data_IF_219837627623
#
_entry.id   IF_219837627623
#
_cell.length_a   1.000
_cell.length_b   1.000
_cell.length_c   1.000
_cell.angle_alpha   90.00
_cell.angle_beta   90.00
_cell.angle_gamma   90.00
#
_symmetry.space_group_name_H-M   'P 1'
#
loop_
_entity.id
_entity.type
_entity.pdbx_description
1 polymer ?
#
# COMPACT_ATOMS: atom_id res chain seq x y z
N UNK A 1 -1.09 0.35 20.21
CA UNK A 1 -2.98 0.89 20.50
C UNK A 1 -3.52 -0.39 19.92
N UNK A 2 -4.84 -0.88 19.96
CA UNK A 2 -5.06 -2.09 19.55
C UNK A 2 -5.57 -1.69 18.01
N UNK A 3 -5.37 -2.83 17.51
CA UNK A 3 -5.72 -2.52 16.13
C UNK A 3 -7.28 -3.02 16.28
N UNK A 4 -8.04 -1.80 14.99
CA UNK A 4 -9.52 -1.73 15.25
C UNK A 4 -9.58 -2.38 13.60
N UNK A 5 -10.23 -3.56 12.81
CA UNK A 5 -10.77 -3.44 12.05
C UNK A 5 -12.15 -2.47 11.90
N UNK A 6 -12.48 -2.30 10.80
CA UNK A 6 -14.19 -1.69 10.14
C UNK A 6 -14.97 -2.69 9.90
N UNK A 7 -15.70 -3.08 10.14
CA UNK A 7 -16.80 -3.78 9.30
C UNK A 7 -16.72 -3.90 7.83
N UNK A 8 -16.73 -2.53 7.50
CA UNK A 8 -16.47 -2.19 5.63
C UNK A 8 -15.08 -2.76 5.33
N UNK A 9 -13.79 -3.03 5.90
CA UNK A 9 -12.91 -3.58 5.27
C UNK A 9 -12.57 -4.98 5.49
N UNK A 10 -13.12 -5.88 5.30
CA UNK A 10 -12.64 -7.22 5.21
C UNK A 10 -11.63 -7.53 5.92
N UNK A 11 -10.69 -6.88 5.07
CA UNK A 11 -8.93 -7.31 5.31
C UNK A 11 -8.24 -6.52 6.53
N UNK A 12 -8.60 -5.49 6.93
CA UNK A 12 -8.57 -4.84 8.04
C UNK A 12 -9.44 -5.52 9.34
N UNK A 13 -10.33 -6.03 9.42
CA UNK A 13 -10.67 -7.06 10.08
C UNK A 13 -10.19 -8.22 10.42
N UNK A 14 -9.79 -9.24 9.21
CA UNK A 14 -8.83 -9.90 9.91
C UNK A 14 -7.73 -10.02 10.11
N UNK A 15 -6.98 -8.66 9.58
CA UNK A 15 -5.59 -8.33 10.20
C UNK A 15 -6.12 -8.38 12.02
N UNK A 16 -6.50 -7.50 12.30
CA UNK A 16 -7.14 -7.68 13.79
C UNK A 16 -7.52 -8.68 14.51
N UNK A 17 -8.79 -9.46 13.93
CA UNK A 17 -8.50 -10.90 14.31
C UNK A 17 -7.35 -11.32 14.66
N UNK A 18 -6.58 -11.64 13.66
CA UNK A 18 -4.87 -12.34 13.74
C UNK A 18 -4.26 -11.59 14.85
N UNK A 19 -4.37 -10.35 14.97
CA UNK A 19 -3.24 -9.67 16.47
C UNK A 19 -4.23 -10.29 17.66
N UNK A 20 -5.46 -10.42 17.44
CA UNK A 20 -6.61 -10.70 18.74
C UNK A 20 -5.92 -12.36 18.95
N UNK A 21 -6.16 -12.91 18.41
CA UNK A 21 -5.61 -14.95 18.76
C UNK A 21 -4.10 -14.93 19.09
N UNK A 22 -3.28 -14.12 18.20
CA UNK A 22 -2.10 -14.14 18.29
C UNK A 22 -1.62 -13.79 20.40
N UNK A 23 -2.70 -12.63 20.72
CA UNK A 23 -2.64 -11.72 21.89
C UNK A 23 -3.30 -13.39 22.91
N UNK A 24 -4.06 -13.75 22.77
CA UNK A 24 -4.67 -14.49 23.27
C UNK A 24 -3.50 -16.04 23.68
N UNK A 25 -3.36 -16.24 22.26
CA UNK A 25 -2.19 -17.37 22.52
C UNK A 25 -0.73 -17.25 23.39
N UNK A 26 -0.77 -16.54 23.64
CA UNK A 26 0.48 -15.98 23.95
C UNK A 26 0.37 -15.14 25.63
N UNK A 27 -0.42 -15.26 25.66
CA UNK A 27 -0.72 -14.77 27.24
C UNK A 27 -0.76 -15.97 28.27
N UNK A 28 0.47 -15.78 28.94
CA UNK A 28 1.10 -16.60 29.81
C UNK A 28 2.23 -17.43 29.71
N UNK A 29 2.51 -17.00 28.34
CA UNK A 29 3.60 -17.38 27.33
C UNK A 29 4.88 -16.85 27.75
N UNK A 30 6.29 -17.67 27.81
CA UNK A 30 7.77 -16.63 27.59
C UNK A 30 8.35 -15.94 26.53
N UNK A 31 7.31 -16.55 25.66
CA UNK A 31 7.30 -16.06 24.07
C UNK A 31 7.33 -14.57 23.64
N UNK A 32 8.58 -14.21 23.59
CA UNK A 32 8.48 -12.52 22.67
C UNK A 32 7.63 -12.44 21.66
N UNK A 33 7.19 -11.73 21.59
CA UNK A 33 6.38 -11.28 20.00
C UNK A 33 6.68 -10.23 19.26
N UNK A 34 7.25 -9.97 18.74
CA UNK A 34 7.19 -8.55 17.75
C UNK A 34 6.07 -8.50 16.67
N UNK A 35 5.37 -7.65 16.56
CA UNK A 35 4.34 -7.66 15.69
C UNK A 35 4.55 -6.21 14.34
N UNK A 36 4.73 -6.39 13.36
CA UNK A 36 5.07 -5.69 12.91
C UNK A 36 3.86 -4.96 11.65
N UNK A 37 3.69 -3.84 11.74
CA UNK A 37 2.44 -3.34 11.22
C UNK A 37 3.26 -2.49 9.91
N UNK A 38 3.57 -2.94 8.61
CA UNK A 38 3.79 -2.21 7.53
C UNK A 38 2.84 -1.11 7.18
N UNK A 39 2.77 0.26 6.60
CA UNK A 39 2.33 0.73 5.75
C UNK A 39 2.24 -0.22 4.52
N UNK A 40 1.83 0.68 3.05
CA UNK A 40 1.78 -0.23 1.79
C UNK A 40 3.45 -0.60 1.63
N UNK A 41 3.46 -1.38 1.45
CA UNK A 41 5.27 -2.08 0.81
C UNK A 41 5.12 -2.16 -0.32
N UNK A 42 5.91 -1.65 -0.67
CA UNK A 42 6.39 -1.70 -2.56
C UNK A 42 8.04 -1.63 -2.73
N UNK A 43 8.31 -1.47 -3.51
CA UNK A 43 9.69 -1.82 -4.11
C UNK A 43 9.52 -2.77 -5.50
N UNK A 44 11.26 -2.77 -5.94
CA UNK A 44 11.44 -3.84 -7.19
C UNK A 44 10.84 -5.56 -6.83
N UNK A 45 10.83 -5.60 -5.61
CA UNK A 45 10.41 -6.87 -5.31
C UNK A 45 9.08 -7.07 -4.74
N UNK A 46 8.55 -5.76 -4.49
CA UNK A 46 6.74 -5.84 -4.02
C UNK A 46 6.39 -5.09 -5.48
N UNK A 47 5.78 -5.37 -6.46
CA UNK A 47 5.13 -4.92 -7.04
C UNK A 47 3.42 -4.94 -6.71
N UNK A 48 3.25 -5.43 -5.60
CA UNK A 48 1.95 -5.79 -5.67
C UNK A 48 0.87 -4.59 -5.71
N UNK A 49 1.57 -3.38 -5.48
CA UNK A 49 0.16 -1.99 -5.36
C UNK A 49 0.35 -1.77 -7.25
N UNK A 50 1.51 -1.62 -7.68
CA UNK A 50 1.29 -1.63 -9.13
C UNK A 50 0.50 -2.57 -9.86
N UNK A 51 0.13 -4.37 -9.37
CA UNK A 51 -0.28 -5.08 -9.98
C UNK A 51 -1.90 -5.02 -9.99
N UNK A 52 -2.28 -4.02 -8.80
CA UNK A 52 -3.64 -3.74 -8.55
C UNK A 52 -4.32 -3.13 -9.13
N UNK A 53 -3.23 -2.33 -10.21
CA UNK A 53 -3.84 -1.12 -11.22
C UNK A 53 -4.73 -1.88 -12.32
N UNK A 54 -6.04 -1.46 -12.57
CA UNK A 54 -6.21 -2.08 -13.50
C UNK A 54 -6.01 -2.09 -14.85
N UNK A 55 -5.13 -1.11 -15.31
CA UNK A 55 -4.62 -0.86 -16.78
C UNK A 55 -3.48 -1.85 -16.87
N UNK A 56 -2.59 -2.01 -15.49
CA UNK A 56 -1.25 -2.95 -15.60
C UNK A 56 -1.98 -4.57 -15.77
N UNK A 57 -3.05 -4.20 -15.21
CA UNK A 57 -4.14 -6.21 -15.20
C UNK A 57 -4.10 -6.24 -16.53
N UNK A 58 -4.56 -5.38 -17.30
CA UNK A 58 -5.28 -5.52 -18.55
C UNK A 58 -3.57 -5.69 -19.62
N UNK A 59 -2.41 -4.95 -19.44
CA UNK A 59 -1.53 -5.39 -20.20
C UNK A 59 -0.97 -6.80 -20.03
N UNK A 60 -1.32 -7.71 -18.88
CA UNK A 60 -1.09 -9.24 -18.77
C UNK A 60 -1.84 -9.93 -19.76
N UNK A 61 -3.28 -9.60 -19.85
CA UNK A 61 -4.40 -10.28 -20.40
C UNK A 61 -4.69 -9.87 -21.80
N UNK A 62 -4.43 -8.61 -22.62
CA UNK A 62 -4.82 -8.38 -23.38
C UNK A 62 -3.33 -9.21 -24.76
N UNK A 63 -3.60 -9.45 -25.64
CA UNK A 63 -3.19 -9.35 -27.29
C UNK A 63 -1.77 -8.35 -27.17
N UNK A 64 -0.40 -8.89 -27.40
CA UNK A 64 0.61 -7.55 -27.39
C UNK A 64 0.34 -7.00 -28.38
N UNK A 65 -0.43 -6.90 -29.75
CA UNK A 65 -0.53 -6.56 -30.34
C UNK A 65 -1.69 -5.19 -30.64
N UNK A 66 -2.59 -5.69 -29.78
CA UNK A 66 -3.50 -4.29 -29.36
C UNK A 66 -2.85 -3.41 -28.49
N UNK A 67 -1.92 -3.66 -27.78
CA UNK A 67 -1.19 -3.27 -26.92
C UNK A 67 -0.32 -1.93 -27.55
N UNK A 68 0.26 -3.10 -28.46
CA UNK A 68 1.48 -2.06 -29.42
C UNK A 68 0.90 -1.05 -30.01
N UNK A 69 -0.67 -1.72 -30.67
CA UNK A 69 -1.11 -0.27 -31.67
C UNK A 69 -2.26 0.99 -30.42
N UNK A 70 -2.27 0.52 -29.46
CA UNK A 70 -2.76 1.49 -28.39
C UNK A 70 -2.08 2.07 -28.14
N UNK A 71 -0.36 2.14 -27.99
CA UNK A 71 0.89 3.03 -26.80
C UNK A 71 0.98 3.98 -28.40
N UNK A 72 0.96 3.29 -29.18
CA UNK A 72 1.36 3.75 -30.97
C UNK A 72 0.41 4.84 -31.13
N UNK A 73 -0.90 5.41 -30.26
CA UNK A 73 -1.87 6.69 -30.54
C UNK A 73 -1.33 7.36 -30.06
N UNK A 74 -0.97 9.00 -30.25
CA UNK A 74 -0.39 10.13 -29.57
C UNK A 74 -1.83 10.79 -28.75
N UNK A 75 -0.85 10.62 -27.54
CA UNK A 75 -1.53 11.47 -26.66
C UNK A 75 -2.71 10.41 -25.55
N UNK A 76 -2.71 9.07 -25.87
CA UNK A 76 -4.07 8.08 -25.00
C UNK A 76 -3.08 7.57 -24.12
N UNK A 77 -3.16 7.91 -22.63
CA UNK A 77 -2.33 7.77 -21.46
C UNK A 77 -3.41 6.87 -20.57
N UNK A 78 -2.88 5.99 -19.80
CA UNK A 78 -3.78 5.47 -19.33
C UNK A 78 -4.71 6.99 -18.14
N UNK A 79 -5.24 6.69 -17.16
CA UNK A 79 -5.90 7.71 -16.39
C UNK A 79 -6.01 7.38 -14.88
N UNK A 80 -5.50 7.66 -13.97
CA UNK A 80 -5.35 7.36 -12.66
C UNK A 80 -6.29 8.65 -12.18
N UNK A 81 -7.57 7.88 -11.06
CA UNK A 81 -8.41 9.24 -10.31
C UNK A 81 -7.40 9.20 -9.35
N UNK A 82 -7.51 10.44 -8.79
CA UNK A 82 -6.75 11.10 -6.93
C UNK A 82 -7.68 11.65 -6.70
N UNK A 83 -8.27 11.05 -4.99
CA UNK A 83 -8.49 11.33 -4.33
C UNK A 83 -7.91 13.09 -3.55
N UNK A 84 -6.55 13.00 -3.55
CA UNK A 84 -6.20 13.85 -2.71
C UNK A 84 -5.87 13.77 -1.48
N UNK A 85 -5.65 11.96 -1.01
CA UNK A 85 -5.38 11.43 -0.08
C UNK A 85 -4.10 10.69 0.26
N UNK A 86 -3.82 11.39 1.20
CA UNK A 86 -2.04 10.80 1.35
C UNK A 86 -1.93 9.77 1.41
N UNK A 87 -0.92 8.98 1.38
CA UNK A 87 -0.42 7.64 2.02
C UNK A 87 1.26 7.60 2.42
N UNK A 88 1.71 6.33 3.16
CA UNK A 88 3.36 6.26 3.01
C UNK A 88 2.91 5.11 2.00
N UNK A 89 4.43 4.56 1.86
CA UNK A 89 5.10 3.81 1.26
C UNK A 89 6.49 2.79 2.54
N UNK A 90 6.64 1.87 2.47
CA UNK A 90 7.98 1.24 2.74
C UNK A 90 8.39 0.19 2.51
N UNK A 91 10.29 0.57 1.68
CA UNK A 91 10.41 -0.35 1.01
C UNK A 91 10.66 -1.84 1.37
N UNK A 92 10.69 -3.02 0.72
CA UNK A 92 10.84 -3.78 1.12
C UNK A 92 12.21 -3.89 2.09
N UNK A 93 13.21 -3.74 1.22
CA UNK A 93 14.13 -4.19 2.28
C UNK A 93 14.11 -3.28 3.69
N UNK A 94 13.40 -2.26 3.78
CA UNK A 94 13.35 -1.75 4.90
C UNK A 94 12.01 -2.39 5.72
N UNK A 95 11.55 -3.09 5.50
CA UNK A 95 10.79 -4.07 6.27
C UNK A 95 11.23 -5.02 6.82
N UNK A 96 12.32 -5.83 6.03
CA UNK A 96 13.54 -6.83 6.12
C UNK A 96 13.94 -6.61 6.68
N UNK A 97 14.79 -5.23 7.23
CA UNK A 97 15.97 -4.93 8.38
C UNK A 97 14.94 -4.99 9.76
N UNK A 98 13.68 -4.38 9.76
CA UNK A 98 12.96 -4.12 10.88
C UNK A 98 12.73 -5.81 11.43
N UNK A 99 12.32 -6.48 10.62
CA UNK A 99 12.17 -8.15 10.85
C UNK A 99 13.26 -8.79 11.32
N UNK A 100 14.65 -8.88 10.87
CA UNK A 100 15.66 -8.95 11.16
C UNK A 100 16.20 -8.37 12.96
N UNK A 101 15.67 -7.06 13.21
CA UNK A 101 15.78 -6.21 14.32
C UNK A 101 14.88 -6.83 15.23
N UNK A 102 13.97 -7.66 15.17
CA UNK A 102 13.34 -8.47 15.86
C UNK A 102 13.67 -9.64 16.21
N UNK A 103 14.07 -10.75 15.09
CA UNK A 103 14.46 -11.90 15.27
C UNK A 103 15.87 -11.84 16.18
N UNK A 104 16.97 -10.91 16.27
CA UNK A 104 17.69 -10.37 17.02
C UNK A 104 17.16 -9.93 18.08
N UNK A 105 16.03 -9.93 18.94
CA UNK A 105 15.69 -9.47 20.26
C UNK A 105 15.96 -7.86 20.49
N UNK A 106 16.23 -7.04 18.95
CA UNK A 106 16.64 -5.75 19.47
C UNK A 106 14.88 -4.69 20.43
N UNK A 107 15.06 -4.20 21.30
CA UNK A 107 13.89 -3.02 21.81
C UNK A 107 13.21 -4.57 22.83
N UNK A 108 11.75 -3.99 22.65
CA UNK A 108 11.15 -4.69 23.87
C UNK A 108 10.02 -5.26 23.07
N UNK A 109 9.53 -6.75 23.32
CA UNK A 109 8.36 -6.93 22.41
C UNK A 109 7.16 -6.83 22.54
N UNK A 110 6.43 -6.48 21.37
CA UNK A 110 5.47 -5.55 20.95
C UNK A 110 4.78 -5.32 19.41
N UNK A 111 4.60 -4.06 18.94
CA UNK A 111 3.72 -3.64 18.03
C UNK A 111 4.88 -2.31 17.95
N UNK A 112 4.87 -3.05 16.22
CA UNK A 112 5.84 -1.77 15.02
C UNK A 112 5.26 -1.61 14.28
N UNK A 113 5.01 0.01 14.12
CA UNK A 113 4.38 0.76 12.94
C UNK A 113 6.04 0.96 11.81
N UNK A 114 5.72 0.39 10.82
CA UNK A 114 6.47 0.47 9.71
C UNK A 114 6.24 1.41 8.35
N UNK A 115 6.85 2.39 8.39
CA UNK A 115 6.62 3.54 7.34
C UNK A 115 7.78 4.24 6.68
N UNK A 116 8.08 4.46 5.56
CA UNK A 116 9.00 5.52 4.89
C UNK A 116 8.62 6.73 5.02
N UNK A 117 9.70 7.88 5.17
CA UNK A 117 9.40 9.45 5.47
C UNK A 117 8.74 10.08 4.62
N UNK A 118 8.05 10.63 4.97
CA UNK A 118 6.65 11.78 3.78
C UNK A 118 5.73 10.98 3.72
N UNK A 119 4.88 11.57 2.39
CA UNK A 119 3.61 10.99 1.91
C UNK A 119 4.17 11.53 0.28
N UNK A 120 2.80 10.12 -0.18
CA UNK A 120 2.50 10.48 -1.76
C UNK A 120 1.51 10.22 -1.96
N UNK A 121 1.15 10.68 -3.15
CA UNK A 121 -0.55 10.66 -3.43
C UNK A 121 -0.38 9.87 -5.03
N UNK A 122 -1.93 9.36 -5.14
CA UNK A 122 -2.17 8.83 -6.74
C UNK A 122 -1.70 9.75 -7.20
N UNK A 123 -1.48 11.02 -7.56
CA UNK A 123 -1.16 11.80 -8.65
C UNK A 123 0.62 11.75 -8.43
N UNK A 124 1.49 11.43 -7.50
CA UNK A 124 2.41 11.37 -7.72
C UNK A 124 2.86 9.83 -8.11
N UNK A 125 2.46 8.68 -7.55
CA UNK A 125 2.05 7.37 -8.68
C UNK A 125 1.72 8.04 -10.34
N UNK A 126 0.83 8.24 -10.61
CA UNK A 126 0.19 8.76 -12.39
C UNK A 126 1.72 9.73 -12.99
N UNK A 127 2.59 10.53 -11.75
CA UNK A 127 3.47 11.04 -12.91
C UNK A 127 4.66 10.09 -12.97
N UNK A 128 5.14 9.24 -11.92
CA UNK A 128 6.40 8.29 -12.16
C UNK A 128 5.82 7.41 -13.17
N UNK A 129 4.28 6.83 -13.36
CA UNK A 129 4.51 6.14 -14.51
C UNK A 129 3.96 6.35 -16.24
N UNK A 130 3.72 7.78 -15.99
CA UNK A 130 3.88 8.92 -17.24
C UNK A 130 2.14 8.82 -17.56
N UNK A 131 1.30 8.56 -16.64
CA UNK A 131 -0.19 8.79 -16.69
C UNK A 131 -1.06 10.03 -16.45
N UNK A 132 -2.01 10.38 -17.34
CA UNK A 132 -2.75 11.46 -16.78
C UNK A 132 -3.61 10.74 -15.10
N UNK A 133 -3.71 12.45 -14.46
CA UNK A 133 -4.44 12.54 -13.27
C UNK A 133 -6.02 13.00 -13.34
N UNK A 134 -6.51 12.41 -12.96
CA UNK A 134 -8.08 13.08 -11.97
C UNK A 134 -8.73 13.91 -11.08
N UNK A 135 -8.67 14.82 -10.55
CA UNK A 135 -8.48 14.87 -9.20
C UNK A 135 -10.21 14.86 -8.90
N UNK A 136 -10.81 13.70 -8.27
CA UNK A 136 -12.14 13.37 -7.77
C UNK A 136 -12.03 13.61 -6.50
N UNK A 137 -13.69 15.14 -6.27
CA UNK A 137 -13.86 15.72 -4.81
C UNK A 137 -14.53 14.36 -4.16
N UNK A 138 -14.15 14.44 -3.08
CA UNK A 138 -14.23 13.66 -1.86
C UNK A 138 -16.09 13.04 -1.77
N UNK A 139 -16.72 14.01 -2.49
CA UNK A 139 -17.67 13.64 -2.29
C UNK A 139 -18.42 13.12 -3.66
N UNK A 140 -17.63 13.08 -4.39
CA UNK A 140 -17.63 12.03 -5.49
C UNK A 140 -17.61 10.49 -5.55
N UNK A 141 -16.84 10.41 -4.41
CA UNK A 141 -16.09 8.97 -4.25
C UNK A 141 -17.76 7.71 -3.93
N UNK A 142 -18.91 8.60 -3.17
CA UNK A 142 -19.54 7.41 -3.45
C UNK A 142 -20.64 6.82 -4.47
N UNK A 143 -20.44 8.29 -5.31
CA UNK A 143 -21.09 8.01 -6.67
C UNK A 143 -20.53 7.36 -7.60
N UNK A 144 -19.14 7.35 -7.71
CA UNK A 144 -17.94 6.50 -8.36
C UNK A 144 -17.89 5.24 -7.84
N UNK A 145 -17.61 4.70 -6.51
CA UNK A 145 -18.04 3.68 -6.49
C UNK A 145 -19.22 2.67 -6.88
N UNK A 146 -19.95 3.28 -7.14
CA UNK A 146 -21.30 2.61 -7.74
C UNK A 146 -21.29 2.55 -9.37
N UNK A 147 -20.76 2.87 -9.72
CA UNK A 147 -20.50 3.03 -11.39
C UNK A 147 -19.29 2.37 -11.70
N UNK A 148 -17.76 2.75 -11.03
CA UNK A 148 -16.77 1.27 -11.19
C UNK A 148 -17.21 0.04 -10.95
N UNK A 149 -17.87 -0.10 -9.52
CA UNK A 149 -18.02 -1.43 -9.58
C UNK A 149 -19.44 -1.84 -10.66
N UNK A 150 -19.92 -1.44 -11.59
CA UNK A 150 -20.62 -1.84 -12.44
C UNK A 150 -20.13 -2.37 -13.88
N UNK A 151 -18.68 -1.79 -13.86
CA UNK A 151 -17.81 -1.93 -15.28
C UNK A 151 -17.13 -2.91 -14.70
N UNK A 152 -17.25 -4.27 -15.49
CA UNK A 152 -16.68 -5.60 -15.04
C UNK A 152 -15.13 -5.53 -15.39
N UNK A 153 -14.25 -4.33 -16.15
CA UNK A 153 -12.79 -4.01 -16.50
C UNK A 153 -12.38 -3.15 -15.26
N UNK A 154 -13.54 -2.15 -14.40
CA UNK A 154 -12.65 -1.54 -13.74
C UNK A 154 -13.08 -2.06 -11.94
N UNK A 155 -13.38 -3.22 -12.26
CA UNK A 155 -13.54 -3.72 -10.31
C UNK A 155 -12.54 -3.92 -9.66
N UNK A 156 -12.17 -2.33 -9.77
CA UNK A 156 -11.64 -2.72 -8.74
C UNK A 156 -12.27 -3.26 -6.87
N UNK A 157 -11.51 -4.14 -6.68
CA UNK A 157 -12.21 -4.87 -5.31
C UNK A 157 -12.34 -3.63 -4.48
N UNK A 158 -14.10 -3.64 -4.28
CA UNK A 158 -14.29 -2.47 -3.02
C UNK A 158 -13.95 -2.44 -2.10
N UNK A 159 -13.32 -2.57 -1.53
CA UNK A 159 -12.54 -2.88 -0.24
C UNK A 159 -11.06 -1.72 -0.71
N UNK A 160 -10.12 -1.57 -1.81
CA UNK A 160 -9.44 -0.85 -2.05
C UNK A 160 -9.86 0.97 -2.04
N UNK A 161 -11.23 0.97 -2.48
CA UNK A 161 -11.60 2.34 -2.81
C UNK A 161 -12.07 2.71 -1.62
N UNK A 162 -12.57 2.29 -0.44
CA UNK A 162 -12.57 2.61 0.70
C UNK A 162 -11.39 2.83 1.53
N UNK A 163 -10.41 2.26 1.20
CA UNK A 163 -9.05 2.23 1.88
C UNK A 163 -8.11 3.74 1.39
N UNK A 164 -8.86 4.10 0.09
CA UNK A 164 -8.58 5.13 -0.61
C UNK A 164 -9.12 6.74 0.33
N UNK A 165 -9.94 6.12 0.97
CA UNK A 165 -10.85 7.67 1.65
C UNK A 165 -10.42 8.21 2.88
N UNK A 166 -9.44 7.42 3.27
CA UNK A 166 -8.67 7.78 4.61
C UNK A 166 -7.10 7.60 4.80
N UNK A 167 -6.51 8.73 5.01
CA UNK A 167 -4.83 8.75 5.22
C UNK A 167 -4.24 8.26 5.98
N UNK A 168 -3.62 7.07 5.11
CA UNK A 168 -2.94 5.86 6.10
C UNK A 168 -1.23 6.45 6.21
N UNK A 169 -1.25 7.30 7.37
CA UNK A 169 -0.06 7.98 7.74
C UNK A 169 0.44 7.46 9.22
N UNK A 170 1.54 6.44 9.40
CA UNK A 170 1.66 5.94 10.69
C UNK A 170 2.76 6.86 11.42
N UNK A 171 3.05 6.50 12.65
CA UNK A 171 3.46 6.98 13.75
C UNK A 171 4.83 5.79 13.59
N UNK A 172 5.81 5.89 13.72
CA UNK A 172 7.15 4.84 13.84
C UNK A 172 7.98 5.40 14.73
N UNK A 173 7.74 6.44 16.06
CA UNK A 173 8.45 6.52 16.81
C UNK A 173 8.74 5.01 17.44
N UNK A 174 8.12 4.23 18.31
CA UNK A 174 8.30 3.50 18.50
C UNK A 174 9.51 2.38 17.76
N UNK A 175 9.25 2.36 16.52
CA UNK A 175 10.32 1.36 15.92
C UNK A 175 11.71 2.13 16.01
N UNK A 176 11.30 3.41 15.64
CA UNK A 176 12.77 4.16 15.78
C UNK A 176 13.58 4.34 17.28
N UNK A 177 12.81 4.57 18.35
CA UNK A 177 13.60 4.35 19.53
C UNK A 177 13.71 3.44 20.20
N UNK A 178 12.86 2.70 20.27
CA UNK A 178 12.83 0.47 20.89
C UNK A 178 14.17 -0.41 19.81
N UNK A 179 13.84 -0.32 18.09
CA UNK A 179 14.47 -1.07 17.24
C UNK A 179 15.86 -0.36 16.84
N UNK A 180 16.21 1.12 16.94
CA UNK A 180 16.79 1.72 16.59
C UNK A 180 16.95 1.29 14.93
N UNK A 181 15.51 1.05 14.45
CA UNK A 181 14.97 1.42 12.98
C UNK A 181 14.66 2.61 12.36
N UNK A 182 15.79 2.97 11.31
CA UNK A 182 15.73 3.92 10.45
C UNK A 182 15.11 3.57 8.82
N UNK A 183 13.91 3.58 8.43
CA UNK A 183 13.88 3.28 6.71
C UNK A 183 14.97 4.12 6.09
N UNK A 184 15.68 3.24 5.17
CA UNK A 184 16.81 3.90 4.30
C UNK A 184 16.25 4.47 3.03
N UNK A 185 14.90 3.93 2.78
CA UNK A 185 14.02 4.57 1.34
C UNK A 185 13.20 6.10 2.13
N UNK A 186 13.06 6.57 1.80
CA UNK A 186 11.47 7.86 1.78
C UNK A 186 10.15 7.12 0.55
N UNK A 187 8.65 7.17 1.17
CA UNK A 187 7.62 7.46 0.35
C UNK A 187 8.33 7.41 -1.29
N UNK A 188 8.87 8.68 -1.75
CA UNK A 188 9.25 8.87 -3.06
C UNK A 188 10.14 8.22 -3.13
N UNK A 189 11.23 7.89 -2.56
CA UNK A 189 12.19 6.98 -3.25
C UNK A 189 11.67 5.52 -3.82
N UNK A 190 10.84 4.90 -2.81
CA UNK A 190 10.23 4.19 -2.90
C UNK A 190 9.29 3.82 -3.92
N UNK A 191 8.59 4.85 -4.00
CA UNK A 191 7.45 4.87 -5.30
C UNK A 191 8.46 4.86 -6.63
N UNK A 192 9.41 5.48 -6.64
CA UNK A 192 10.45 5.65 -7.80
C UNK A 192 11.01 4.01 -8.72
N UNK A 193 11.73 3.95 -7.17
CA UNK A 193 12.24 2.33 -7.55
C UNK A 193 11.38 1.34 -7.68
N UNK A 194 10.23 1.46 -7.36
CA UNK A 194 8.70 0.46 -7.89
C UNK A 194 8.59 0.90 -9.10
N UNK A 195 8.52 1.61 -10.06
CA UNK A 195 8.50 1.97 -10.86
C UNK A 195 9.18 1.67 -11.72
N UNK A 196 10.39 2.26 -11.53
CA UNK A 196 11.88 2.10 -12.21
C UNK A 196 11.89 0.93 -12.35
N UNK A 197 11.84 -0.26 -11.55
CA UNK A 197 11.99 -1.58 -11.74
C UNK A 197 11.10 -2.58 -13.15
N UNK A 198 10.07 -1.99 -13.60
CA UNK A 198 8.86 -2.37 -14.02
C UNK A 198 9.39 -1.15 -15.75
N UNK A 199 10.56 -0.73 -16.05
CA UNK A 199 10.95 -0.31 -17.29
C UNK A 199 11.83 -0.70 -18.11
#
# INVERSE_FOLDING_TARGET
>A
MPALGTERHAYSHQKAAVERVLRETLTGSATDAYVFRPCVVAGPEAPALLDQLPYLRLEHQAPAVALRALRRVPGVKPVLPDHGVPFQLVHHDDVATALVAGVLGRGNAGVYNLAGAGEVRWSDLAKELDWYTVPIPARAIDVSANIVGRIPLLAVEAGWLEALRVPMLMDCTRARQQLEWEPAYDSRQTLHELVAARR
#
